data_IF_834244467313
#
_entry.id   IF_834244467313
#
_cell.length_a   1.000
_cell.length_b   1.000
_cell.length_c   1.000
_cell.angle_alpha   90.00
_cell.angle_beta   90.00
_cell.angle_gamma   90.00
#
_symmetry.space_group_name_H-M   'P 1'
#
loop_
_entity.id
_entity.type
_entity.pdbx_description
1 polymer ?
#
# COMPACT_ATOMS: atom_id res chain seq x y z
N UNK A 1 -23.28 20.84 0.18
CA UNK A 1 -23.98 19.52 0.51
C UNK A 1 -22.46 18.47 -0.05
N UNK A 2 -22.00 18.30 1.14
CA UNK A 2 -20.35 17.91 1.29
C UNK A 2 -20.15 17.35 2.65
N UNK A 3 -20.12 16.00 3.47
CA UNK A 3 -20.13 16.19 4.94
C UNK A 3 -18.56 16.29 4.64
N UNK A 4 -18.48 16.98 5.97
CA UNK A 4 -16.77 17.28 5.74
C UNK A 4 -16.65 16.51 7.19
N UNK A 5 -16.34 15.38 7.80
CA UNK A 5 -16.30 14.67 9.36
C UNK A 5 -15.15 13.34 9.01
N UNK A 6 -14.06 13.36 8.44
CA UNK A 6 -13.67 11.74 8.83
C UNK A 6 -12.11 12.67 9.40
N UNK A 7 -11.83 12.56 10.63
CA UNK A 7 -10.87 13.53 10.91
C UNK A 7 -9.56 12.47 11.63
N UNK A 8 -8.65 11.92 10.60
CA UNK A 8 -7.81 10.49 10.86
C UNK A 8 -6.71 11.21 11.65
N UNK A 9 -6.64 11.14 12.90
CA UNK A 9 -5.54 11.70 13.78
C UNK A 9 -4.29 10.18 13.79
N UNK A 10 -3.23 11.24 12.98
CA UNK A 10 -1.77 9.80 13.33
C UNK A 10 -1.15 9.90 14.44
N UNK A 11 -0.55 9.13 15.22
CA UNK A 11 -0.08 9.36 16.40
C UNK A 11 1.21 8.54 16.46
N UNK A 12 2.61 8.86 16.70
CA UNK A 12 3.87 8.09 16.68
C UNK A 12 4.34 8.51 18.04
N UNK A 13 4.23 7.12 19.06
CA UNK A 13 4.43 6.95 20.25
C UNK A 13 3.21 8.07 21.15
N UNK A 14 3.66 8.50 22.46
CA UNK A 14 2.68 9.52 23.54
C UNK A 14 2.46 10.90 23.09
N UNK A 15 3.20 11.03 21.75
CA UNK A 15 3.34 12.76 21.46
C UNK A 15 1.91 13.13 19.95
N UNK A 16 1.35 14.00 20.17
CA UNK A 16 0.56 14.19 19.32
C UNK A 16 1.43 15.70 18.18
N UNK A 17 1.48 15.11 16.92
CA UNK A 17 2.20 15.69 16.04
C UNK A 17 0.83 16.67 15.74
N UNK A 18 1.78 18.42 16.47
CA UNK A 18 1.07 19.94 16.08
C UNK A 18 1.53 19.91 14.49
N UNK A 19 1.03 20.59 13.51
CA UNK A 19 1.05 21.40 12.43
C UNK A 19 1.43 22.94 12.61
N UNK A 20 2.90 23.74 12.62
CA UNK A 20 3.46 24.29 12.84
C UNK A 20 4.69 24.62 12.22
N UNK A 21 4.81 25.69 10.86
CA UNK A 21 5.93 26.08 10.38
C UNK A 21 6.55 27.50 11.01
N UNK A 22 7.53 27.26 10.94
CA UNK A 22 8.63 28.62 11.66
C UNK A 22 8.65 28.93 13.08
N UNK A 23 9.94 28.45 13.34
CA UNK A 23 10.59 29.56 13.96
C UNK A 23 11.95 28.86 14.37
N UNK A 24 13.08 29.86 14.41
CA UNK A 24 14.57 29.27 14.51
C UNK A 24 14.83 29.40 16.09
N UNK A 25 15.90 28.41 16.14
CA UNK A 25 17.32 28.42 16.78
C UNK A 25 16.94 28.50 18.24
N UNK A 26 16.45 27.26 19.41
CA UNK A 26 17.70 27.68 20.39
C UNK A 26 18.06 25.73 20.78
N UNK A 27 19.50 25.76 21.20
CA UNK A 27 19.87 24.53 21.36
C UNK A 27 19.00 23.48 21.86
N UNK A 28 18.23 22.81 21.59
CA UNK A 28 17.52 21.76 22.07
C UNK A 28 17.96 21.04 23.52
N UNK A 29 18.34 20.97 24.12
CA UNK A 29 18.90 20.28 25.26
C UNK A 29 18.41 18.94 25.41
N UNK A 30 17.27 18.98 25.19
CA UNK A 30 16.47 17.55 24.78
C UNK A 30 16.88 16.84 23.47
N UNK A 31 17.62 17.17 22.72
CA UNK A 31 18.13 16.45 21.15
C UNK A 31 19.34 16.05 21.53
N UNK A 32 20.43 16.82 22.27
CA UNK A 32 21.67 16.20 23.10
C UNK A 32 21.52 15.40 23.87
N UNK A 33 20.35 15.16 24.26
CA UNK A 33 20.19 14.26 25.81
C UNK A 33 19.55 12.83 24.38
N UNK A 34 18.61 13.01 23.94
CA UNK A 34 18.12 11.91 23.37
C UNK A 34 19.43 11.21 22.26
N UNK A 35 20.36 12.05 21.94
CA UNK A 35 21.44 11.90 20.76
C UNK A 35 22.66 10.83 22.04
N UNK A 36 22.72 11.41 23.14
CA UNK A 36 23.68 10.59 24.27
C UNK A 36 22.70 9.05 24.58
N UNK A 37 21.62 8.91 24.92
CA UNK A 37 21.16 7.78 24.87
C UNK A 37 20.53 6.93 23.72
N UNK A 38 21.10 7.28 22.93
CA UNK A 38 20.90 6.73 21.62
C UNK A 38 22.38 5.98 21.04
N UNK A 39 22.95 7.14 21.62
CA UNK A 39 24.85 6.44 21.36
C UNK A 39 24.73 4.93 22.71
N UNK A 40 23.97 5.63 23.56
CA UNK A 40 24.98 4.47 24.79
C UNK A 40 23.26 3.10 24.29
N UNK A 41 22.93 2.94 24.21
CA UNK A 41 21.74 2.07 23.22
C UNK A 41 22.35 1.26 21.70
N UNK A 42 23.21 1.90 21.27
CA UNK A 42 23.99 1.30 19.99
C UNK A 42 25.02 0.55 20.36
N UNK A 43 26.00 1.05 21.83
CA UNK A 43 27.11 0.65 21.79
C UNK A 43 26.41 -1.18 22.94
N UNK A 44 25.44 -0.98 22.96
CA UNK A 44 25.22 -2.31 23.46
C UNK A 44 24.85 -3.42 22.93
N UNK A 45 24.42 -3.38 21.37
CA UNK A 45 24.48 -4.77 20.51
C UNK A 45 25.27 -5.02 19.09
N UNK A 46 26.29 -6.16 19.70
CA UNK A 46 27.25 -6.52 18.84
C UNK A 46 26.15 -7.44 18.28
N UNK A 47 26.50 -7.67 16.53
CA UNK A 47 25.81 -8.18 15.48
C UNK A 47 24.83 -9.08 15.18
N UNK A 48 23.60 -9.04 16.32
CA UNK A 48 23.20 -10.26 16.22
C UNK A 48 21.65 -9.47 16.15
N UNK A 49 20.83 -10.27 14.84
CA UNK A 49 19.71 -9.74 14.16
C UNK A 49 18.71 -10.06 15.72
N UNK A 50 17.77 -9.08 16.79
CA UNK A 50 17.28 -9.14 17.40
C UNK A 50 16.27 -10.43 17.45
N UNK A 51 16.68 -11.72 17.88
CA UNK A 51 15.47 -12.33 18.53
C UNK A 51 14.72 -12.19 19.40
N UNK A 52 13.71 -11.39 19.21
CA UNK A 52 12.61 -10.78 20.25
C UNK A 52 12.63 -11.96 21.04
N UNK A 53 13.10 -12.53 22.16
CA UNK A 53 12.16 -13.73 23.21
C UNK A 53 10.80 -13.48 22.92
N UNK A 54 10.29 -14.20 22.25
CA UNK A 54 8.85 -14.65 22.48
C UNK A 54 8.64 -15.23 23.68
N UNK A 55 7.63 -13.91 23.88
CA UNK A 55 7.05 -13.98 25.59
C UNK A 55 5.84 -14.83 25.67
N UNK A 56 6.11 -16.17 25.11
CA UNK A 56 4.96 -17.21 25.36
C UNK A 56 4.16 -16.87 26.78
N UNK A 57 2.99 -15.79 26.59
CA UNK A 57 2.36 -15.92 27.62
C UNK A 57 1.11 -16.75 27.59
N UNK A 58 1.25 -17.27 28.74
CA UNK A 58 0.12 -18.32 28.84
C UNK A 58 -1.15 -17.90 28.45
N UNK A 59 -1.77 -18.43 27.95
CA UNK A 59 -3.25 -17.75 27.10
C UNK A 59 -3.87 -17.81 28.37
N UNK A 60 -4.07 -16.26 29.09
CA UNK A 60 -4.85 -15.93 30.00
C UNK A 60 -6.64 -15.56 28.75
N UNK A 61 -7.49 -16.70 29.09
CA UNK A 61 -8.52 -16.47 28.62
C UNK A 61 -9.37 -14.66 28.53
N UNK A 62 -9.86 -14.68 27.65
CA UNK A 62 -10.39 -13.69 27.56
C UNK A 62 -11.10 -13.03 28.64
N UNK A 63 -10.69 -12.03 29.19
CA UNK A 63 -11.50 -11.63 30.37
C UNK A 63 -12.98 -11.58 29.96
N UNK A 64 -13.90 -11.91 31.12
CA UNK A 64 -15.32 -11.68 31.06
C UNK A 64 -15.93 -10.80 31.51
N UNK A 65 -16.68 -9.49 30.70
CA UNK A 65 -17.55 -8.78 32.02
C UNK A 65 -19.06 -9.18 31.59
N UNK A 66 -19.61 -7.98 32.55
CA UNK A 66 -21.14 -8.65 32.76
C UNK A 66 -21.80 -7.36 31.44
N UNK A 67 -22.27 -7.70 30.43
CA UNK A 67 -23.15 -7.20 29.64
C UNK A 67 -24.81 -7.36 29.43
N UNK A 68 -24.86 -6.35 29.42
CA UNK A 68 -26.85 -6.15 29.48
C UNK A 68 -27.41 -5.64 28.02
N UNK A 69 -27.49 -6.80 27.00
CA UNK A 69 -28.37 -7.12 25.86
C UNK A 69 -29.16 -6.11 25.96
N UNK A 70 -29.67 -4.81 25.12
CA UNK A 70 -31.09 -4.35 24.71
C UNK A 70 -32.24 -5.60 24.51
N UNK A 71 -33.22 -5.33 25.27
CA UNK A 71 -34.69 -6.29 24.81
C UNK A 71 -34.52 -7.18 25.90
N UNK A 72 -33.37 -8.06 26.85
CA UNK A 72 -33.67 -9.29 27.19
C UNK A 72 -33.62 -8.99 29.03
N UNK A 73 -33.20 -7.67 29.54
CA UNK A 73 -33.11 -7.86 30.75
C UNK A 73 -32.16 -8.53 31.76
N UNK A 74 -31.39 -9.43 31.19
CA UNK A 74 -30.99 -10.65 31.82
C UNK A 74 -29.14 -10.12 31.44
N UNK A 75 -28.29 -10.44 32.80
CA UNK A 75 -27.06 -10.29 32.54
C UNK A 75 -26.46 -10.90 32.22
N UNK A 76 -25.94 -11.14 30.85
CA UNK A 76 -24.43 -12.13 30.49
C UNK A 76 -23.02 -11.89 30.76
N UNK A 77 -22.69 -13.37 31.25
CA UNK A 77 -21.23 -12.66 31.01
C UNK A 77 -20.51 -13.08 29.90
N UNK A 78 -20.12 -12.36 29.08
CA UNK A 78 -19.64 -11.98 27.54
C UNK A 78 -17.96 -11.27 27.68
N UNK A 79 -17.37 -12.01 26.62
CA UNK A 79 -16.31 -11.84 26.52
C UNK A 79 -15.55 -10.03 26.11
N UNK A 80 -14.96 -9.58 26.80
CA UNK A 80 -14.31 -8.26 26.54
C UNK A 80 -14.50 -7.53 25.21
N UNK A 81 -13.93 -8.55 24.38
CA UNK A 81 -13.74 -8.32 23.07
C UNK A 81 -15.18 -7.63 22.10
N UNK A 82 -16.35 -9.06 22.79
CA UNK A 82 -17.22 -9.15 22.25
C UNK A 82 -18.66 -7.86 22.70
N UNK A 83 -18.04 -7.35 23.78
CA UNK A 83 -18.75 -6.22 24.36
C UNK A 83 -18.22 -5.37 23.71
N UNK A 84 -17.02 -4.83 23.17
CA UNK A 84 -16.33 -3.67 22.63
C UNK A 84 -17.21 -3.71 21.02
N UNK A 85 -17.01 -5.08 20.20
CA UNK A 85 -17.67 -4.73 19.21
C UNK A 85 -19.22 -4.47 19.04
N UNK A 86 -20.10 -5.15 20.17
CA UNK A 86 -21.34 -4.19 20.29
C UNK A 86 -21.21 -2.81 20.64
N UNK A 87 -20.38 -2.47 21.31
CA UNK A 87 -20.28 -1.00 21.43
C UNK A 87 -19.28 -0.27 20.34
N UNK A 88 -19.21 -1.08 18.87
CA UNK A 88 -18.53 -0.76 17.94
C UNK A 88 -16.96 -0.07 17.47
N UNK A 89 -16.26 -0.71 18.83
CA UNK A 89 -14.93 -0.61 18.97
C UNK A 89 -14.14 -1.80 18.28
N UNK A 90 -13.64 -1.68 17.25
CA UNK A 90 -12.68 -2.64 16.70
C UNK A 90 -11.49 -2.56 16.81
N UNK A 91 -10.96 -3.33 17.74
CA UNK A 91 -9.10 -3.20 17.80
C UNK A 91 -8.25 -3.90 16.85
N UNK A 92 -7.56 -3.96 16.42
CA UNK A 92 -6.25 -4.32 15.15
C UNK A 92 -5.13 -4.27 16.17
N UNK A 93 -4.85 -5.61 17.06
CA UNK A 93 -3.33 -5.39 17.66
C UNK A 93 -2.60 -6.52 16.64
N UNK A 94 -2.64 -7.43 15.88
CA UNK A 94 -2.00 -8.12 14.89
C UNK A 94 -1.98 -8.00 13.52
N UNK A 95 -0.53 -8.84 12.92
CA UNK A 95 -0.59 -8.51 11.41
C UNK A 95 -1.97 -8.41 11.22
N UNK A 96 -1.97 -7.97 9.60
CA UNK A 96 -3.08 -7.67 8.95
C UNK A 96 -3.49 -8.66 7.92
N UNK A 97 -3.55 -9.91 8.25
CA UNK A 97 -3.45 -10.90 6.75
C UNK A 97 -5.02 -11.24 6.47
N UNK A 98 -5.06 -11.63 5.01
CA UNK A 98 -6.30 -11.60 4.00
C UNK A 98 -7.72 -11.97 4.67
N UNK A 99 -7.38 -12.89 5.62
CA UNK A 99 -8.22 -13.97 5.85
C UNK A 99 -9.04 -13.46 7.61
N UNK A 100 -7.92 -12.18 7.99
CA UNK A 100 -8.52 -10.98 9.75
C UNK A 100 -8.90 -10.36 8.78
N UNK A 101 -8.70 -9.96 7.59
CA UNK A 101 -8.95 -8.76 6.77
C UNK A 101 -10.52 -9.01 5.99
N UNK A 102 -11.08 -10.21 5.61
CA UNK A 102 -12.34 -10.61 5.90
C UNK A 102 -13.37 -10.85 7.00
N UNK A 103 -12.72 -11.11 8.15
CA UNK A 103 -13.32 -11.31 9.45
C UNK A 103 -13.74 -9.10 9.87
N UNK A 104 -12.66 -8.82 9.64
CA UNK A 104 -13.20 -7.64 9.94
C UNK A 104 -13.88 -6.39 9.32
N UNK A 105 -14.23 -6.64 7.93
CA UNK A 105 -15.05 -6.77 7.11
C UNK A 105 -16.45 -7.06 6.97
N UNK A 106 -16.21 -7.77 7.46
CA UNK A 106 -17.61 -8.73 7.97
C UNK A 106 -18.53 -7.98 9.10
N UNK A 107 -17.30 -8.04 9.90
CA UNK A 107 -17.80 -7.52 11.15
C UNK A 107 -18.39 -5.55 11.18
N UNK A 108 -17.47 -5.26 10.46
CA UNK A 108 -17.87 -3.87 10.24
C UNK A 108 -19.15 -3.56 9.64
N UNK A 109 -19.72 -4.68 7.95
CA UNK A 109 -20.64 -4.84 7.31
C UNK A 109 -22.07 -5.01 8.22
N UNK A 110 -21.52 -5.74 9.22
CA UNK A 110 -22.71 -6.33 10.05
C UNK A 110 -23.46 -5.41 10.80
N UNK A 111 -22.35 -4.38 11.70
CA UNK A 111 -22.51 -3.42 12.56
C UNK A 111 -23.09 -2.00 11.81
N UNK A 112 -22.63 -2.12 10.67
CA UNK A 112 -23.61 -1.26 9.42
C UNK A 112 -24.66 -1.69 9.26
N UNK A 113 -25.37 -2.62 8.67
CA UNK A 113 -26.33 -3.11 8.33
C UNK A 113 -27.55 -3.01 9.74
N UNK A 114 -26.91 -2.68 11.08
CA UNK A 114 -27.68 -3.04 12.24
C UNK A 114 -28.39 -1.12 12.56
N UNK A 115 -27.04 -0.22 12.41
CA UNK A 115 -27.46 1.07 12.73
C UNK A 115 -26.57 1.71 11.64
N UNK A 116 -26.59 2.56 10.75
CA UNK A 116 -25.62 3.43 10.38
C UNK A 116 -25.79 4.45 10.55
N UNK A 117 -26.65 4.87 12.01
CA UNK A 117 -25.98 6.19 12.14
C UNK A 117 -25.29 6.67 13.18
N UNK A 118 -24.97 5.43 13.82
CA UNK A 118 -23.15 5.28 15.03
C UNK A 118 -22.33 5.68 14.38
N UNK A 119 -21.43 6.17 14.93
CA UNK A 119 -19.80 6.41 14.29
C UNK A 119 -19.20 4.71 14.88
N UNK A 120 -18.36 3.95 13.76
CA UNK A 120 -17.55 3.28 14.23
C UNK A 120 -16.12 3.53 14.89
N UNK A 121 -15.64 3.31 15.92
CA UNK A 121 -14.44 3.57 16.32
C UNK A 121 -13.16 2.42 16.31
N UNK A 122 -11.92 2.58 15.15
CA UNK A 122 -10.89 1.68 14.98
C UNK A 122 -10.13 2.10 15.60
N UNK A 123 -9.77 1.00 16.67
CA UNK A 123 -8.00 1.06 17.20
C UNK A 123 -6.96 0.28 16.41
N UNK A 124 -6.36 0.93 16.01
CA UNK A 124 -4.55 0.06 15.10
C UNK A 124 -3.68 0.25 15.45
N UNK A 125 -3.16 -0.68 16.45
CA UNK A 125 -1.88 -1.28 17.02
C UNK A 125 -1.23 -2.39 16.49
N UNK A 126 -0.40 -2.41 15.03
CA UNK A 126 0.21 -3.24 14.90
C UNK A 126 1.07 -2.72 14.13
N UNK A 127 2.90 -3.50 13.78
CA UNK A 127 2.90 -3.27 12.36
C UNK A 127 1.94 -3.84 11.24
N UNK A 128 1.80 -2.84 10.25
CA UNK A 128 1.08 -2.83 9.30
C UNK A 128 1.08 -4.40 8.75
N UNK A 129 -0.06 -4.68 7.95
CA UNK A 129 -0.17 -5.82 7.41
C UNK A 129 1.10 -5.92 6.27
N UNK A 130 1.32 -7.58 5.98
CA UNK A 130 2.60 -7.39 5.13
C UNK A 130 3.58 -6.76 4.34
N UNK A 131 4.27 -5.96 5.15
CA UNK A 131 5.29 -4.49 4.58
C UNK A 131 5.77 -5.62 3.84
N UNK A 132 6.22 -7.03 4.38
CA UNK A 132 7.66 -7.84 3.86
C UNK A 132 7.08 -8.53 2.65
N UNK A 133 5.70 -8.77 2.87
CA UNK A 133 5.51 -9.30 1.33
C UNK A 133 5.50 -7.88 0.13
N UNK A 134 4.56 -7.04 0.52
CA UNK A 134 4.60 -5.75 -0.21
C UNK A 134 6.16 -5.45 -0.82
N UNK A 135 7.12 -5.85 0.51
CA UNK A 135 8.95 -5.71 0.05
C UNK A 135 9.55 -6.43 -1.35
N UNK A 136 8.37 -8.01 -0.52
CA UNK A 136 9.26 -9.21 -1.53
C UNK A 136 8.87 -8.73 -3.29
N UNK A 137 7.97 -8.38 -3.21
CA UNK A 137 6.83 -8.04 -4.47
C UNK A 137 7.21 -7.21 -5.01
N UNK A 138 7.73 -6.06 -4.51
CA UNK A 138 8.71 -5.25 -5.15
C UNK A 138 10.03 -5.25 -5.87
N UNK A 139 10.62 -6.19 -4.90
CA UNK A 139 12.06 -6.75 -5.33
C UNK A 139 12.19 -7.20 -6.91
N UNK A 140 10.37 -8.50 -6.46
CA UNK A 140 10.99 -9.28 -8.39
C UNK A 140 10.01 -8.36 -8.86
N UNK A 141 9.45 -6.69 -9.02
CA UNK A 141 8.97 -6.11 -9.89
C UNK A 141 10.59 -5.66 -10.55
N UNK A 142 11.38 -4.56 -9.75
CA UNK A 142 12.64 -4.40 -9.65
C UNK A 142 12.91 -5.29 -10.66
N UNK A 143 13.39 -6.64 -10.23
CA UNK A 143 14.11 -7.74 -10.49
C UNK A 143 13.76 -7.82 -12.61
N UNK A 144 12.31 -7.81 -12.61
CA UNK A 144 11.53 -7.76 -14.05
C UNK A 144 12.12 -6.71 -14.84
N UNK A 145 11.54 -5.30 -13.94
CA UNK A 145 12.22 -4.20 -14.67
C UNK A 145 13.63 -3.90 -15.33
N UNK A 146 14.53 -4.79 -14.56
CA UNK A 146 15.93 -4.09 -14.96
C UNK A 146 16.53 -5.29 -15.91
N UNK A 147 16.25 -6.20 -15.59
CA UNK A 147 15.78 -7.70 -17.07
C UNK A 147 15.61 -7.02 -18.13
N UNK A 148 14.69 -6.42 -18.08
CA UNK A 148 13.37 -5.89 -19.68
C UNK A 148 14.48 -4.61 -20.26
N UNK A 149 15.03 -3.76 -19.30
CA UNK A 149 15.43 -2.73 -19.78
C UNK A 149 17.02 -3.22 -20.31
N UNK A 150 17.63 -4.27 -19.40
CA UNK A 150 18.99 -4.82 -20.03
C UNK A 150 18.89 -5.16 -21.27
N UNK A 151 17.92 -6.15 -21.50
CA UNK A 151 17.48 -6.34 -22.81
C UNK A 151 17.01 -5.39 -23.84
N UNK A 152 16.22 -5.08 -23.79
CA UNK A 152 16.10 -3.97 -24.85
C UNK A 152 17.46 -2.93 -24.90
N UNK A 153 18.67 -2.58 -24.03
CA UNK A 153 19.38 -1.82 -24.42
C UNK A 153 20.69 -2.63 -25.44
N UNK A 154 20.32 -4.26 -24.80
CA UNK A 154 21.10 -4.88 -26.09
C UNK A 154 20.86 -4.84 -27.21
N UNK A 155 19.39 -5.33 -27.66
CA UNK A 155 18.91 -4.91 -28.71
C UNK A 155 18.73 -3.73 -29.56
N UNK A 156 18.58 -2.69 -29.01
CA UNK A 156 18.55 -0.85 -29.50
C UNK A 156 19.73 -0.57 -29.45
N UNK A 157 20.64 -1.12 -28.80
CA UNK A 157 22.11 -0.40 -28.87
C UNK A 157 21.88 0.75 -27.99
N UNK A 158 20.82 1.24 -27.03
CA UNK A 158 20.87 2.00 -26.10
C UNK A 158 21.68 2.12 -24.86
N UNK A 159 21.82 2.87 -24.21
CA UNK A 159 22.25 3.12 -22.81
C UNK A 159 21.36 2.94 -21.77
N UNK A 160 21.27 1.81 -20.75
CA UNK A 160 20.36 1.66 -20.02
C UNK A 160 19.67 2.61 -18.88
N UNK A 161 20.34 3.54 -18.73
CA UNK A 161 20.36 4.66 -17.91
C UNK A 161 19.29 5.83 -18.37
N UNK A 162 19.14 6.13 -20.38
CA UNK A 162 18.16 6.68 -21.10
C UNK A 162 17.22 5.79 -21.49
N UNK A 163 17.02 4.51 -21.26
CA UNK A 163 15.51 3.46 -21.26
C UNK A 163 15.37 3.81 -20.23
N UNK A 164 15.76 3.45 -18.98
CA UNK A 164 15.17 3.84 -17.80
C UNK A 164 14.31 5.40 -17.48
N UNK A 165 14.78 6.38 -17.70
CA UNK A 165 14.42 7.75 -18.28
C UNK A 165 13.01 7.61 -19.41
N UNK A 166 13.59 7.04 -20.49
CA UNK A 166 12.61 7.01 -21.25
C UNK A 166 10.98 6.30 -21.09
N UNK A 167 11.62 4.78 -20.72
CA UNK A 167 10.28 4.05 -19.60
C UNK A 167 10.20 4.20 -18.83
N UNK A 168 10.68 5.38 -17.66
CA UNK A 168 9.85 5.75 -16.38
C UNK A 168 8.55 5.92 -16.29
N UNK A 169 7.84 6.08 -17.83
CA UNK A 169 6.23 6.38 -17.99
C UNK A 169 5.99 5.88 -19.64
N UNK A 170 4.89 5.85 -19.67
CA UNK A 170 4.51 5.69 -21.13
C UNK A 170 4.87 6.19 -22.25
N UNK A 171 5.65 5.94 -22.90
CA UNK A 171 6.45 6.73 -24.10
C UNK A 171 6.09 5.89 -25.48
N UNK A 172 5.00 6.82 -26.20
CA UNK A 172 4.71 6.38 -27.94
C UNK A 172 5.67 6.66 -28.81
N UNK A 173 6.17 5.91 -29.55
CA UNK A 173 6.88 6.19 -30.72
C UNK A 173 6.17 6.26 -31.93
N UNK A 174 6.71 7.41 -32.97
CA UNK A 174 6.22 7.69 -34.12
C UNK A 174 7.18 6.01 -35.27
N UNK A 175 6.54 5.97 -36.39
CA UNK A 175 7.35 5.01 -36.57
C UNK A 175 8.53 5.21 -37.15
N UNK A 176 9.05 6.95 -37.43
CA UNK A 176 10.65 7.04 -38.02
C UNK A 176 10.97 6.96 -36.67
N UNK A 177 10.25 7.96 -35.00
CA UNK A 177 11.27 7.61 -33.56
C UNK A 177 11.81 5.90 -33.56
N UNK A 178 10.70 5.37 -33.68
CA UNK A 178 11.13 3.61 -33.58
C UNK A 178 11.95 3.00 -34.16
N UNK A 179 12.15 3.43 -35.45
CA UNK A 179 13.45 2.97 -36.25
C UNK A 179 14.54 3.57 -35.95
N UNK A 180 14.64 4.59 -35.48
CA UNK A 180 15.76 5.63 -34.82
C UNK A 180 16.16 5.16 -33.42
N UNK A 181 15.32 4.70 -32.92
CA UNK A 181 15.52 4.44 -31.14
C UNK A 181 16.52 2.69 -31.36
N UNK A 182 16.31 1.88 -32.70
CA UNK A 182 16.25 1.06 -32.86
C UNK A 182 15.21 -0.10 -32.10
N UNK A 183 14.16 -0.21 -32.19
CA UNK A 183 12.92 -0.60 -31.99
C UNK A 183 12.72 -1.53 -33.41
N UNK A 184 12.67 -1.00 -34.31
CA UNK A 184 12.22 -1.29 -35.80
C UNK A 184 13.31 -1.16 -36.71
N UNK A 185 13.31 -2.24 -37.75
CA UNK A 185 14.75 -2.56 -39.16
C UNK A 185 13.77 -1.32 -39.73
N UNK A 186 12.93 -1.91 -40.11
CA UNK A 186 12.43 -0.62 -41.32
C UNK A 186 10.63 -0.49 -41.47
N UNK A 187 10.63 0.93 -41.58
CA UNK A 187 9.04 1.21 -42.05
C UNK A 187 8.70 0.35 -43.65
N UNK A 188 7.59 -0.27 -43.92
CA UNK A 188 7.20 -0.48 -44.97
C UNK A 188 6.24 0.44 -45.93
N UNK A 189 6.26 1.36 -46.61
CA UNK A 189 5.14 2.20 -46.89
C UNK A 189 4.71 1.37 -48.13
N UNK A 190 3.26 1.16 -48.41
CA UNK A 190 2.23 0.25 -49.68
C UNK A 190 3.09 1.41 -50.88
N UNK A 191 2.98 1.02 -52.17
CA UNK A 191 3.17 2.30 -53.32
C UNK A 191 2.37 3.12 -53.26
N UNK A 192 2.49 4.11 -53.66
CA UNK A 192 1.71 5.23 -53.51
C UNK A 192 0.52 4.77 -55.49
N UNK A 193 -0.50 4.24 -54.74
CA UNK A 193 -1.68 4.48 -56.24
C UNK A 193 -1.92 5.84 -56.84
N UNK A 194 -0.75 5.72 -58.18
CA UNK A 194 -1.04 7.41 -58.89
C UNK A 194 -2.81 7.19 -58.91
N UNK A 195 -2.59 8.68 -58.76
CA UNK A 195 -4.18 8.81 -58.73
C UNK A 195 -4.77 8.82 -60.30
N UNK A 196 -3.98 8.43 -61.35
CA UNK A 196 -4.70 8.05 -62.69
C UNK A 196 -4.88 6.82 -62.69
N UNK A 197 -4.52 5.78 -61.53
CA UNK A 197 -4.97 4.02 -61.79
C UNK A 197 -6.41 4.24 -61.63
N UNK A 198 -7.07 3.12 -62.28
CA UNK A 198 -8.35 3.15 -63.13
C UNK A 198 -9.16 2.21 -61.74
N UNK A 199 -10.00 2.53 -60.99
CA UNK A 199 -10.64 2.20 -60.42
C UNK A 199 -10.87 1.09 -60.25
N UNK A 200 -10.00 -0.69 -59.86
CA UNK A 200 -10.80 -1.80 -60.41
C UNK A 200 -11.76 -1.84 -59.73
N UNK A 201 -12.74 -2.24 -60.68
CA UNK A 201 -14.49 -2.25 -61.01
C UNK A 201 -14.18 -3.48 -60.10
N UNK A 202 -15.17 -3.70 -58.99
CA UNK A 202 -15.69 -4.97 -58.16
C UNK A 202 -16.14 -5.58 -59.12
N UNK A 203 -16.07 -6.50 -59.57
CA UNK A 203 -17.09 -7.39 -61.08
C UNK A 203 -16.86 -8.89 -60.31
N UNK A 204 -17.84 -9.47 -59.52
CA UNK A 204 -18.52 -10.51 -59.54
C UNK A 204 -20.06 -10.34 -58.86
N UNK A 205 -21.10 -9.96 -59.45
CA UNK A 205 -22.41 -10.23 -59.24
C UNK A 205 -22.33 -11.86 -58.84
N UNK A 206 -23.25 -12.18 -57.31
CA UNK A 206 -23.63 -13.65 -57.70
C UNK A 206 -24.59 -14.10 -57.99
N UNK A 207 -24.57 -14.54 -58.97
CA UNK A 207 -25.82 -15.10 -60.13
C UNK A 207 -25.96 -16.40 -59.44
#
# INVERSE_FOLDING_TARGET
MFCTSCGIKLYSGLKLQSTSLFSASKPNVTAEFYGRVHKSLQLRYPNQKPARAQIHMMPIGTPRVPYRTPGEGTWQWVDLWNALYRERVIFIGQNIDEEFSNQILATMLYLDSIDNAKKLYMYINGPGGDADDIQNEANELLRIRDYLFKELANKTGQPVEKITQDLSRMKRFNAQEALEYGLIDRVVRPPRIKADAPCKDAGTGLG
#
